data_IF_439538006153
#
_entry.id   IF_439538006153
#
_cell.length_a   1.000
_cell.length_b   1.000
_cell.length_c   1.000
_cell.angle_alpha   90.00
_cell.angle_beta   90.00
_cell.angle_gamma   90.00
#
_symmetry.space_group_name_H-M   'P 1'
#
loop_
_entity.id
_entity.type
_entity.pdbx_description
1 polymer ?
#
# COMPACT_ATOMS: atom_id res chain seq x y z
N UNK A 1 28.37 7.47 -4.02
CA UNK A 1 27.57 7.06 -5.02
C UNK A 1 26.24 7.01 -4.10
N UNK A 2 26.20 7.34 -2.55
CA UNK A 2 25.36 6.42 -1.51
C UNK A 2 24.18 7.73 -1.44
N UNK A 3 23.42 9.02 -2.16
CA UNK A 3 22.77 9.57 -2.15
C UNK A 3 21.66 9.25 -3.32
N UNK A 4 21.40 8.37 -3.64
CA UNK A 4 20.16 7.91 -4.70
C UNK A 4 19.33 7.18 -4.14
N UNK A 5 17.98 8.05 -4.74
CA UNK A 5 16.69 7.12 -4.32
C UNK A 5 16.97 5.68 -5.01
N UNK A 6 16.91 4.49 -4.49
CA UNK A 6 16.79 3.21 -5.39
C UNK A 6 15.40 2.41 -5.15
N UNK A 7 15.10 1.83 -6.42
CA UNK A 7 13.85 0.76 -6.49
C UNK A 7 14.03 -0.42 -6.72
N UNK A 8 13.92 -1.44 -5.80
CA UNK A 8 13.71 -2.90 -5.83
C UNK A 8 12.50 -3.23 -6.36
N UNK A 9 12.66 -3.67 -7.22
CA UNK A 9 11.53 -4.50 -8.40
C UNK A 9 11.96 -6.04 -8.51
N UNK A 10 11.07 -6.88 -9.14
CA UNK A 10 11.69 -8.34 -9.79
C UNK A 10 11.94 -8.28 -11.41
N UNK A 11 12.41 -6.87 -11.37
CA UNK A 11 12.53 -6.38 -12.92
C UNK A 11 13.66 -5.27 -13.07
N UNK A 12 14.58 -6.03 -13.86
CA UNK A 12 15.87 -4.77 -13.65
C UNK A 12 15.74 -3.98 -14.97
N UNK A 13 16.73 -2.66 -15.08
CA UNK A 13 16.83 -2.01 -16.51
C UNK A 13 15.75 -0.89 -16.02
N UNK A 14 14.92 -0.93 -14.68
CA UNK A 14 13.91 0.46 -14.78
C UNK A 14 14.77 1.83 -13.33
N UNK A 15 14.92 2.93 -13.66
CA UNK A 15 15.78 3.48 -13.34
C UNK A 15 14.87 4.69 -12.32
N UNK A 16 14.98 4.88 -11.33
CA UNK A 16 14.35 6.09 -10.15
C UNK A 16 13.71 7.44 -11.29
N UNK A 17 12.82 8.00 -11.38
CA UNK A 17 12.46 9.10 -11.42
C UNK A 17 11.88 9.86 -10.86
N UNK A 18 10.84 9.78 -10.43
CA UNK A 18 9.80 10.52 -9.43
C UNK A 18 8.90 9.71 -8.78
N UNK A 19 8.82 10.02 -7.62
CA UNK A 19 7.79 10.07 -6.52
C UNK A 19 6.91 10.68 -6.23
N UNK A 20 5.25 10.07 -5.84
CA UNK A 20 4.65 11.29 -5.63
C UNK A 20 3.24 10.75 -5.08
N UNK A 21 2.57 11.24 -4.07
CA UNK A 21 1.22 10.36 -3.15
C UNK A 21 0.86 11.56 -1.72
N UNK A 22 0.07 10.47 -1.26
CA UNK A 22 -0.57 10.82 -0.13
C UNK A 22 -0.22 10.01 0.91
N UNK A 23 0.39 10.31 2.01
CA UNK A 23 0.27 9.37 3.44
C UNK A 23 -0.59 10.41 4.66
N UNK A 24 -1.59 9.45 5.22
CA UNK A 24 -2.25 10.51 6.25
C UNK A 24 -2.47 9.16 7.36
N UNK A 25 -2.79 9.96 8.47
CA UNK A 25 -2.72 9.15 9.72
C UNK A 25 -4.55 8.55 9.51
N UNK A 26 -4.74 6.99 10.08
CA UNK A 26 -5.82 6.02 9.82
C UNK A 26 -6.00 6.20 8.62
N UNK A 27 -5.48 6.36 7.36
CA UNK A 27 -6.03 6.35 5.96
C UNK A 27 -5.24 5.77 5.08
N UNK A 28 -5.27 4.47 3.80
CA UNK A 28 -4.48 3.36 3.79
C UNK A 28 -3.93 4.53 2.47
N UNK A 29 -2.09 4.76 2.34
CA UNK A 29 -1.83 5.35 1.63
C UNK A 29 -1.93 5.02 -0.09
N UNK A 30 -1.98 5.86 -0.69
CA UNK A 30 -1.63 5.58 -2.14
C UNK A 30 -0.17 6.16 -2.82
N UNK A 31 0.69 5.77 -3.37
CA UNK A 31 2.11 6.60 -4.23
C UNK A 31 1.65 6.11 -5.67
N UNK A 32 2.07 6.97 -6.48
CA UNK A 32 3.00 6.98 -7.81
C UNK A 32 4.29 6.83 -8.06
N UNK A 33 4.70 5.85 -8.52
CA UNK A 33 6.47 5.27 -8.29
C UNK A 33 6.11 5.84 -9.70
N UNK A 34 7.49 6.54 -10.31
CA UNK A 34 7.89 6.95 -11.72
C UNK A 34 9.16 6.18 -12.13
N UNK A 35 9.21 5.21 -13.52
CA UNK A 35 10.40 4.98 -13.47
C UNK A 35 10.67 5.03 -14.95
N UNK A 36 11.90 4.96 -15.05
CA UNK A 36 12.57 4.75 -16.74
C UNK A 36 13.08 3.81 -17.30
N UNK A 37 12.39 3.68 -18.70
CA UNK A 37 13.19 2.35 -19.19
C UNK A 37 13.69 2.89 -20.70
N UNK A 38 14.84 1.78 -20.94
CA UNK A 38 15.26 1.80 -22.04
C UNK A 38 14.48 1.53 -23.03
N UNK A 39 13.59 -0.08 -22.80
CA UNK A 39 12.60 -1.07 -23.25
C UNK A 39 11.75 -0.64 -22.91
N UNK A 40 10.53 -0.67 -23.86
CA UNK A 40 9.13 -0.64 -23.43
C UNK A 40 8.64 -1.81 -23.39
N UNK A 41 8.99 -3.00 -23.77
CA UNK A 41 8.76 -4.31 -24.01
C UNK A 41 8.56 -5.19 -22.51
N UNK A 42 9.13 -4.27 -21.42
CA UNK A 42 8.68 -5.14 -19.70
C UNK A 42 7.82 -5.47 -19.84
N UNK A 43 7.54 -7.18 -19.73
CA UNK A 43 6.68 -7.81 -18.61
C UNK A 43 5.94 -7.03 -17.77
N UNK A 44 4.80 -6.23 -18.40
CA UNK A 44 3.64 -5.60 -17.12
C UNK A 44 3.22 -6.57 -15.86
N UNK A 45 3.18 -7.89 -16.33
CA UNK A 45 2.37 -8.79 -15.27
C UNK A 45 3.27 -8.93 -13.96
N UNK A 46 4.82 -9.24 -14.38
CA UNK A 46 6.00 -8.84 -13.47
C UNK A 46 5.99 -8.57 -12.58
N UNK A 47 5.28 -7.30 -13.19
CA UNK A 47 5.38 -6.05 -11.68
C UNK A 47 3.94 -5.96 -11.27
N UNK A 48 2.67 -6.35 -11.84
CA UNK A 48 1.28 -6.20 -11.30
C UNK A 48 1.43 -7.20 -9.79
N UNK A 49 1.10 -6.78 -8.93
CA UNK A 49 0.70 -7.58 -7.41
C UNK A 49 2.27 -8.24 -6.62
N UNK A 50 3.37 -7.16 -7.33
CA UNK A 50 4.38 -7.87 -6.83
C UNK A 50 5.06 -6.58 -5.51
N UNK A 51 5.81 -7.14 -4.82
CA UNK A 51 6.34 -6.09 -3.83
C UNK A 51 7.16 -5.27 -4.08
N UNK A 52 7.29 -3.67 -4.06
CA UNK A 52 8.04 -2.79 -4.30
C UNK A 52 8.91 -2.32 -2.73
N UNK A 53 10.11 -1.89 -3.35
CA UNK A 53 10.71 -0.95 -1.53
C UNK A 53 11.61 -0.24 -2.29
N UNK A 54 10.57 1.10 -1.86
CA UNK A 54 11.92 2.44 -1.98
C UNK A 54 12.53 2.89 -0.89
N UNK A 55 13.86 2.82 -1.41
CA UNK A 55 14.91 3.14 -0.59
C UNK A 55 15.33 4.49 -0.59
N UNK A 56 15.19 5.63 0.40
CA UNK A 56 15.10 7.32 -0.10
C UNK A 56 16.43 6.89 1.32
N UNK A 57 17.81 7.83 0.95
CA UNK A 57 18.70 8.29 1.49
C UNK A 57 18.23 8.93 2.69
N UNK A 58 18.64 9.32 3.90
CA UNK A 58 18.91 10.54 4.51
C UNK A 58 20.08 11.19 4.86
N UNK A 59 20.20 11.68 6.23
CA UNK A 59 21.27 12.56 6.32
C UNK A 59 22.04 11.81 6.69
N UNK A 60 21.73 10.67 7.66
CA UNK A 60 22.58 9.46 8.30
C UNK A 60 22.80 8.90 7.17
N UNK A 61 23.65 8.40 6.63
CA UNK A 61 24.52 7.11 5.32
C UNK A 61 23.49 5.57 6.11
N UNK A 62 23.51 5.36 7.87
CA UNK A 62 23.00 3.94 8.24
C UNK A 62 21.87 3.73 8.37
N UNK A 63 20.95 5.01 8.39
CA UNK A 63 19.24 5.05 8.56
C UNK A 63 18.90 5.49 7.40
N UNK A 64 18.57 4.66 6.12
CA UNK A 64 17.35 5.18 5.10
C UNK A 64 16.56 5.04 5.58
N UNK A 65 15.56 5.29 4.75
CA UNK A 65 14.04 5.47 4.62
C UNK A 65 13.55 4.47 3.90
N UNK A 66 12.44 3.88 4.22
CA UNK A 66 12.19 2.85 3.41
C UNK A 66 10.40 2.95 2.85
N UNK A 67 9.92 2.77 1.74
CA UNK A 67 8.73 2.65 1.42
C UNK A 67 8.08 1.65 0.99
N UNK A 68 7.66 1.11 1.66
CA UNK A 68 7.22 -0.56 0.59
C UNK A 68 5.63 -0.41 0.80
N UNK A 69 5.37 -1.31 -0.53
CA UNK A 69 4.20 -1.52 -0.85
C UNK A 69 4.13 -2.46 -1.99
N UNK A 70 2.43 -2.51 -2.89
CA UNK A 70 2.73 -3.38 -3.73
C UNK A 70 2.31 -2.92 -4.77
N UNK A 71 2.04 -3.37 -6.59
CA UNK A 71 2.06 -2.55 -7.07
C UNK A 71 0.35 -3.04 -7.47
N UNK A 72 -0.31 -2.09 -8.16
CA UNK A 72 -1.56 -2.26 -8.06
C UNK A 72 -2.29 -1.88 -9.15
N UNK A 73 -1.45 -0.92 -10.32
CA UNK A 73 -1.94 -0.51 -11.33
C UNK A 73 -0.30 -0.41 -12.21
N UNK A 74 0.04 -0.95 -13.67
CA UNK A 74 1.22 -0.44 -14.53
C UNK A 74 0.28 0.88 -15.55
N UNK A 75 0.81 1.70 -15.76
CA UNK A 75 0.92 2.13 -17.04
C UNK A 75 2.59 2.39 -17.76
N UNK A 76 2.06 2.45 -18.98
CA UNK A 76 3.00 2.53 -20.05
C UNK A 76 2.87 3.80 -20.76
N UNK A 77 3.68 4.96 -20.77
CA UNK A 77 3.90 6.00 -21.86
C UNK A 77 5.58 5.78 -22.45
N UNK A 78 5.73 6.88 -23.04
CA UNK A 78 7.06 7.84 -23.68
C UNK A 78 7.11 8.83 -23.48
N UNK A 79 8.61 9.58 -22.51
CA UNK A 79 9.21 10.70 -22.74
C UNK A 79 10.24 10.62 -23.57
N UNK A 80 10.74 11.83 -24.18
CA UNK A 80 11.82 12.63 -24.27
C UNK A 80 12.90 13.46 -23.88
N UNK A 81 13.53 13.29 -23.60
CA UNK A 81 14.83 13.84 -22.77
C UNK A 81 16.03 13.97 -23.34
N UNK A 82 16.29 14.76 -23.48
CA UNK A 82 17.58 15.31 -24.28
C UNK A 82 17.74 14.81 -25.09
N UNK A 83 16.84 14.68 -26.07
CA UNK A 83 16.88 14.00 -27.22
C UNK A 83 17.10 12.54 -27.38
N UNK A 84 16.54 11.85 -25.90
CA UNK A 84 17.20 10.39 -25.68
C UNK A 84 15.21 10.35 -25.50
N UNK A 85 14.87 8.75 -26.52
CA UNK A 85 13.55 8.69 -25.98
C UNK A 85 13.28 7.64 -25.26
N UNK A 86 12.55 7.36 -23.71
CA UNK A 86 12.37 6.58 -22.81
C UNK A 86 11.06 6.07 -22.57
N UNK A 87 11.16 5.23 -22.36
CA UNK A 87 9.67 3.99 -21.78
C UNK A 87 9.41 4.59 -20.27
N UNK A 88 8.64 5.33 -19.70
CA UNK A 88 8.06 5.58 -18.92
C UNK A 88 7.31 4.84 -18.18
N UNK A 89 7.29 3.80 -16.82
CA UNK A 89 6.70 2.97 -15.94
C UNK A 89 6.32 3.75 -14.90
N UNK A 90 4.95 4.01 -14.87
CA UNK A 90 3.88 4.56 -13.69
C UNK A 90 3.74 3.37 -12.89
N UNK A 91 3.94 2.91 -11.72
CA UNK A 91 3.03 2.15 -10.92
C UNK A 91 2.57 2.55 -9.69
N UNK A 92 0.97 2.24 -9.73
CA UNK A 92 0.88 2.79 -8.34
C UNK A 92 0.82 1.86 -7.28
N UNK A 93 1.78 2.18 -6.33
CA UNK A 93 1.78 1.59 -5.25
C UNK A 93 0.76 1.66 -3.82
N UNK A 94 0.69 0.82 -3.81
CA UNK A 94 -0.37 0.48 -2.01
C UNK A 94 0.19 -0.23 -1.22
N UNK A 95 -0.35 -0.12 -0.21
CA UNK A 95 -0.10 -1.24 0.92
C UNK A 95 -1.23 -2.67 0.93
N UNK A 96 -0.06 -3.38 1.65
CA UNK A 96 -1.32 -4.71 1.88
C UNK A 96 -3.27 -4.63 2.49
N UNK A 97 -3.82 -3.31 2.78
CA UNK A 97 -4.74 -3.31 2.92
C UNK A 97 -5.20 -3.07 1.14
N UNK A 98 -4.81 -2.77 0.63
CA UNK A 98 -5.53 -2.49 -1.15
C UNK A 98 -6.84 -3.61 -1.03
N UNK A 99 -6.49 -4.62 -1.41
CA UNK A 99 -7.76 -5.81 -1.43
C UNK A 99 -8.88 -5.58 -0.79
N UNK A 100 -8.73 -5.15 0.14
CA UNK A 100 -10.03 -4.74 1.51
C UNK A 100 -10.62 -3.39 0.79
N UNK A 101 -10.01 -2.71 -0.22
CA UNK A 101 -11.27 -1.55 -0.82
C UNK A 101 -11.93 -1.90 -2.40
N UNK A 102 -11.36 -3.82 -2.77
CA UNK A 102 -11.70 -4.19 -3.56
C UNK A 102 -13.25 -5.34 -3.46
N UNK A 103 -13.10 -5.73 -2.21
CA UNK A 103 -13.99 -6.41 -1.79
C UNK A 103 -15.53 -5.92 -1.78
N UNK A 104 -16.58 -6.80 -1.53
CA UNK A 104 -17.86 -5.58 -0.10
C UNK A 104 -18.78 -6.96 -0.19
N UNK A 105 -18.78 -7.35 1.10
CA UNK A 105 -19.60 -7.94 1.70
C UNK A 105 -20.47 -8.27 2.88
N UNK A 106 -21.18 -9.02 3.25
CA UNK A 106 -22.07 -8.93 3.86
C UNK A 106 -21.87 -10.12 4.84
N UNK A 107 -21.66 -9.75 6.71
CA UNK A 107 -21.14 -10.44 7.71
C UNK A 107 -21.55 -10.23 8.46
N UNK A 108 -21.93 -10.96 9.68
CA UNK A 108 -22.65 -11.04 10.98
C UNK A 108 -21.53 -11.38 11.90
N UNK A 109 -21.07 -10.29 12.95
CA UNK A 109 -20.19 -10.22 13.74
C UNK A 109 -20.47 -10.46 15.54
N UNK A 110 -20.81 -11.08 16.04
CA UNK A 110 -21.59 -11.42 17.15
C UNK A 110 -20.12 -11.90 18.45
N UNK A 111 -20.61 -11.21 19.47
CA UNK A 111 -19.92 -11.80 20.75
C UNK A 111 -18.07 -11.45 21.05
N UNK A 112 -18.09 -10.26 20.30
CA UNK A 112 -16.38 -9.92 19.65
C UNK A 112 -16.61 -8.43 19.97
N UNK A 113 -15.23 -7.81 20.19
CA UNK A 113 -14.51 -6.27 20.11
C UNK A 113 -14.17 -5.96 19.24
N UNK A 114 -14.87 -4.29 18.83
CA UNK A 114 -13.88 -3.73 17.65
C UNK A 114 -12.62 -4.12 17.39
N UNK A 115 -11.17 -4.40 18.43
CA UNK A 115 -10.37 -5.17 17.81
C UNK A 115 -9.92 -6.56 17.43
N UNK A 116 -11.13 -7.43 17.78
CA UNK A 116 -11.17 -8.93 17.84
C UNK A 116 -11.83 -9.14 16.26
N UNK A 117 -12.58 -8.01 16.15
CA UNK A 117 -13.00 -8.30 13.88
C UNK A 117 -12.35 -7.96 13.22
N UNK A 118 -11.51 -6.29 13.37
CA UNK A 118 -10.21 -6.05 12.69
C UNK A 118 -9.26 -6.59 12.54
N UNK A 119 -8.60 -7.49 13.83
CA UNK A 119 -7.44 -8.26 13.94
C UNK A 119 -8.38 -9.59 12.66
N UNK A 120 -9.31 -10.22 13.01
CA UNK A 120 -9.89 -11.41 12.13
C UNK A 120 -9.77 -10.68 10.34
N UNK A 121 -10.38 -9.77 10.34
CA UNK A 121 -10.27 -9.07 8.74
C UNK A 121 -8.76 -8.92 8.41
N UNK A 122 -8.18 -8.28 9.08
CA UNK A 122 -6.47 -7.67 8.52
C UNK A 122 -5.80 -9.35 8.52
N UNK A 123 -6.38 -10.06 9.19
CA UNK A 123 -5.67 -11.61 9.19
C UNK A 123 -5.81 -12.23 7.93
N UNK A 124 -7.40 -12.29 7.34
CA UNK A 124 -7.57 -13.09 6.78
C UNK A 124 -7.35 -12.75 5.17
N UNK A 125 -6.88 -11.29 5.24
CA UNK A 125 -5.75 -10.48 4.24
C UNK A 125 -4.35 -10.31 3.98
N UNK A 126 -3.99 -11.27 5.09
CA UNK A 126 -2.39 -11.34 5.63
C UNK A 126 -1.92 -10.06 5.67
N UNK A 127 -2.38 -8.86 5.97
CA UNK A 127 -1.84 -7.79 6.70
C UNK A 127 -1.00 -8.01 7.90
N UNK A 128 -0.11 -7.82 8.07
CA UNK A 128 0.98 -7.35 9.32
C UNK A 128 0.50 -6.08 9.92
N UNK A 129 -0.03 -6.64 11.17
CA UNK A 129 -0.51 -5.89 12.29
C UNK A 129 0.51 -5.65 13.44
N UNK A 130 0.80 -4.75 14.36
CA UNK A 130 1.15 -4.68 15.51
C UNK A 130 0.59 -3.60 16.35
N UNK A 131 -0.15 -4.78 17.48
CA UNK A 131 -1.29 -4.24 18.50
C UNK A 131 -0.86 -3.47 19.50
N UNK A 132 -1.26 -1.81 19.46
CA UNK A 132 -0.57 -1.24 20.24
C UNK A 132 -1.54 -0.72 21.45
N UNK A 133 -2.85 -1.37 21.10
CA UNK A 133 -3.99 -0.82 21.92
C UNK A 133 -3.99 -1.05 23.21
N UNK A 134 -4.12 0.01 24.63
CA UNK A 134 -3.81 0.37 25.99
C UNK A 134 -5.13 0.24 26.14
N UNK A 135 -6.25 0.52 25.65
CA UNK A 135 -7.73 1.08 26.55
C UNK A 135 -8.39 -0.57 26.28
N UNK A 136 -9.48 -0.39 27.18
CA UNK A 136 -10.61 -1.58 27.29
C UNK A 136 -11.53 -1.09 26.41
N UNK A 137 -12.05 -2.45 25.56
CA UNK A 137 -13.12 -2.03 24.51
C UNK A 137 -14.19 -3.00 24.97
N UNK A 138 -15.55 -2.22 24.36
CA UNK A 138 -16.75 -2.91 24.40
C UNK A 138 -16.75 -4.39 23.68
N UNK A 139 -17.75 -5.33 24.56
CA UNK A 139 -18.05 -6.56 23.18
C UNK A 139 -19.06 -5.76 22.52
N UNK A 140 -19.33 -6.28 21.45
CA UNK A 140 -20.61 -6.04 20.70
C UNK A 140 -21.54 -7.37 20.45
N UNK A 141 -22.25 -7.57 20.98
CA UNK A 141 -23.48 -8.45 20.76
C UNK A 141 -23.71 -9.08 19.89
N UNK A 142 -24.10 -7.60 18.75
CA UNK A 142 -24.20 -7.52 17.23
C UNK A 142 -24.12 -6.76 16.51
N UNK A 143 -22.96 -7.52 15.69
CA UNK A 143 -22.14 -5.50 14.35
C UNK A 143 -22.24 -6.96 13.33
N UNK A 144 -22.33 -5.57 12.60
CA UNK A 144 -22.87 -6.19 10.61
C UNK A 144 -21.85 -5.34 9.54
N UNK A 145 -21.24 -6.43 9.20
CA UNK A 145 -20.81 -5.55 7.71
C UNK A 145 -21.76 -5.52 6.80
N UNK A 146 -22.29 -4.95 6.39
CA UNK A 146 -23.40 -4.33 5.25
C UNK A 146 -23.07 -3.68 4.03
N UNK A 147 -23.07 -4.47 2.42
CA UNK A 147 -23.00 -4.56 1.52
C UNK A 147 -21.87 -3.36 1.71
N UNK A 148 -20.73 -2.86 2.33
CA UNK A 148 -19.09 -2.69 2.65
C UNK A 148 -18.12 -3.44 1.93
N UNK A 149 -16.90 -2.28 2.05
CA UNK A 149 -15.78 -3.00 1.90
C UNK A 149 -15.38 -3.31 3.37
N UNK A 150 -14.54 -4.14 3.73
CA UNK A 150 -13.67 -4.53 4.22
C UNK A 150 -12.65 -3.57 4.98
N UNK A 151 -12.02 -2.53 3.92
CA UNK A 151 -11.52 -1.14 4.52
C UNK A 151 -12.66 -0.68 4.91
N UNK A 152 -13.44 -0.15 4.64
CA UNK A 152 -14.70 0.53 4.76
C UNK A 152 -15.13 0.37 6.58
N UNK A 153 -15.67 -1.12 6.43
CA UNK A 153 -15.99 -1.44 7.18
C UNK A 153 -15.24 -1.32 8.80
N UNK A 154 -14.04 -2.18 8.59
CA UNK A 154 -12.96 -1.36 9.68
C UNK A 154 -12.68 -0.20 10.38
N UNK A 155 -12.50 0.50 9.12
CA UNK A 155 -12.37 1.91 9.63
C UNK A 155 -13.25 2.58 10.01
N UNK A 156 -14.87 2.68 9.98
CA UNK A 156 -15.51 3.07 10.85
C UNK A 156 -15.86 2.50 11.55
N UNK A 157 -15.77 1.68 12.21
CA UNK A 157 -15.74 0.52 13.56
C UNK A 157 -14.63 1.54 14.21
N UNK A 158 -12.98 1.51 13.64
CA UNK A 158 -11.80 2.09 14.59
C UNK A 158 -12.35 3.47 14.95
N UNK A 159 -13.14 4.31 13.79
CA UNK A 159 -13.75 5.56 14.30
C UNK A 159 -14.02 5.83 15.13
N UNK A 160 -15.21 4.90 15.23
CA UNK A 160 -15.72 4.81 16.50
C UNK A 160 -15.46 4.60 17.71
N UNK A 161 -14.72 3.63 17.67
CA UNK A 161 -13.95 3.04 19.26
C UNK A 161 -12.33 3.94 19.34
N UNK A 162 -12.39 5.09 19.24
CA UNK A 162 -11.25 5.92 18.66
C UNK A 162 -10.11 5.35 18.50
N UNK A 163 -9.74 4.54 17.68
CA UNK A 163 -8.71 3.80 17.24
C UNK A 163 -8.12 4.05 15.78
N UNK A 164 -6.81 4.56 15.97
CA UNK A 164 -6.20 4.99 14.82
C UNK A 164 -4.64 4.42 14.89
#
# INVERSE_FOLDING_TARGET
MLNRITVQLPVEGLLFWKLSGREAMSESYALTLTLLGTDARIDRSRLLGQPVTVTIPTQSLLTPRYINGKVTRVAVSAVELTGTRYAVYQLTVEPDLWPMKRDRNLRIFQGQTVPQIVKTLLGEHQVNLEDKLTGSYRVWDYCVQYQESSLDFISRLMELEGIA
#
